data_IF_479357147151
#
_entry.id   IF_479357147151
#
_cell.length_a   1.000
_cell.length_b   1.000
_cell.length_c   1.000
_cell.angle_alpha   90.00
_cell.angle_beta   90.00
_cell.angle_gamma   90.00
#
_symmetry.space_group_name_H-M   'P 1'
#
loop_
_entity.id
_entity.type
_entity.pdbx_description
1 polymer ?
#
# COMPACT_ATOMS: atom_id res chain seq x y z
N UNK A 1 8.01 13.44 26.30
CA UNK A 1 8.76 13.80 25.10
C UNK A 1 7.95 14.60 23.61
N UNK A 2 7.37 13.58 23.69
CA UNK A 2 6.40 13.81 22.15
C UNK A 2 4.66 14.48 21.91
N UNK A 3 4.34 14.19 23.59
CA UNK A 3 3.40 15.13 23.79
C UNK A 3 3.08 16.21 24.17
N UNK A 4 4.06 17.20 24.27
CA UNK A 4 4.74 18.36 23.71
C UNK A 4 5.11 18.97 22.31
N UNK A 5 5.27 17.83 21.32
CA UNK A 5 5.83 18.53 20.09
C UNK A 5 4.60 19.19 19.43
N UNK A 6 3.27 18.50 19.01
CA UNK A 6 1.79 19.26 19.22
C UNK A 6 1.26 20.73 20.00
N UNK A 7 1.81 20.87 20.84
CA UNK A 7 1.54 21.83 21.99
C UNK A 7 2.48 22.93 21.75
N UNK A 8 3.81 22.46 21.59
CA UNK A 8 4.91 23.37 21.63
C UNK A 8 4.67 23.93 20.04
N UNK A 9 4.32 23.14 18.41
CA UNK A 9 4.73 23.63 17.33
C UNK A 9 3.80 24.04 16.60
N UNK A 10 2.33 24.25 17.87
CA UNK A 10 0.78 24.58 17.21
C UNK A 10 0.44 24.49 15.28
N UNK A 11 0.73 23.73 15.84
CA UNK A 11 1.10 22.98 13.67
C UNK A 11 0.98 21.39 13.55
N UNK A 12 -0.02 20.96 12.75
CA UNK A 12 -0.40 19.69 11.99
C UNK A 12 1.08 19.13 11.81
N UNK A 13 1.22 17.60 11.87
CA UNK A 13 1.93 17.33 11.61
C UNK A 13 1.83 16.59 9.96
N UNK A 14 2.87 17.19 9.33
CA UNK A 14 2.31 16.52 7.60
C UNK A 14 3.34 15.14 7.41
N UNK A 15 4.24 14.72 7.42
CA UNK A 15 4.79 13.78 7.27
C UNK A 15 5.64 13.18 8.80
N UNK A 16 5.47 12.00 8.77
CA UNK A 16 6.16 11.48 10.31
C UNK A 16 6.77 9.81 9.71
N UNK A 17 7.75 9.74 10.73
CA UNK A 17 8.08 7.92 10.78
C UNK A 17 8.40 7.76 11.81
N UNK A 18 7.71 6.18 11.94
CA UNK A 18 6.85 5.68 13.45
C UNK A 18 7.81 4.30 13.51
N UNK A 19 9.19 4.43 14.34
CA UNK A 19 9.87 3.24 14.50
C UNK A 19 9.34 2.73 16.24
N UNK A 20 8.31 3.13 16.71
CA UNK A 20 8.09 2.48 17.87
C UNK A 20 6.20 2.47 18.27
N UNK A 21 6.04 1.73 18.94
CA UNK A 21 4.81 1.36 18.97
C UNK A 21 4.11 2.42 19.77
N UNK A 22 4.99 3.11 20.60
CA UNK A 22 4.30 3.91 21.65
C UNK A 22 3.50 5.39 21.04
N UNK A 23 4.59 5.35 19.67
CA UNK A 23 3.97 6.74 18.73
C UNK A 23 2.73 6.71 18.30
N UNK A 24 2.93 5.05 17.97
CA UNK A 24 1.39 4.92 16.98
C UNK A 24 0.13 4.86 17.84
N UNK A 25 0.33 5.23 19.03
CA UNK A 25 -0.57 5.55 19.96
C UNK A 25 -0.66 6.57 20.36
N UNK A 26 0.34 7.45 20.50
CA UNK A 26 0.51 8.65 20.19
C UNK A 26 0.01 9.24 19.06
N UNK A 27 0.18 9.11 17.56
CA UNK A 27 -0.43 9.78 17.04
C UNK A 27 -1.94 9.29 16.62
N UNK A 28 -2.02 8.69 16.81
CA UNK A 28 -3.94 7.90 16.99
C UNK A 28 -4.46 8.94 17.77
N UNK A 29 -4.17 9.41 19.29
CA UNK A 29 -4.43 10.03 19.58
C UNK A 29 -4.71 11.64 19.77
N UNK A 30 -3.55 12.14 18.90
CA UNK A 30 -3.42 13.35 19.13
C UNK A 30 -3.45 13.96 17.78
N UNK A 31 -3.45 13.19 16.33
CA UNK A 31 -3.53 13.66 15.02
C UNK A 31 -3.97 12.39 14.14
N UNK A 32 -5.07 11.70 14.64
CA UNK A 32 -6.01 10.43 13.83
C UNK A 32 -5.87 10.58 12.35
N UNK A 33 -5.33 11.93 11.77
CA UNK A 33 -5.57 12.26 10.37
C UNK A 33 -4.00 12.83 10.00
N UNK A 34 -3.01 12.34 9.36
CA UNK A 34 -2.00 12.76 8.96
C UNK A 34 -2.00 12.71 7.24
N UNK A 35 -0.82 13.54 6.19
CA UNK A 35 -0.52 13.16 5.27
C UNK A 35 0.17 12.42 4.91
N UNK A 36 1.36 11.93 5.64
CA UNK A 36 2.32 11.17 5.11
C UNK A 36 2.70 10.29 6.16
N UNK A 37 2.84 8.76 6.28
CA UNK A 37 3.64 8.28 6.92
C UNK A 37 4.18 7.02 6.81
N UNK A 38 5.28 6.95 7.37
CA UNK A 38 6.34 5.46 6.91
C UNK A 38 6.07 5.10 8.54
N UNK A 39 6.09 3.44 8.82
CA UNK A 39 6.10 3.19 9.44
C UNK A 39 6.96 1.69 9.58
N UNK A 40 8.03 1.54 10.47
CA UNK A 40 8.89 0.87 10.23
C UNK A 40 8.69 -0.44 11.30
N UNK A 41 9.79 -1.34 10.97
CA UNK A 41 8.97 -2.93 11.24
C UNK A 41 9.13 -2.92 13.02
N UNK A 42 10.08 -2.11 13.50
CA UNK A 42 9.69 -2.06 14.84
C UNK A 42 8.97 -1.48 15.58
N UNK A 43 8.27 -0.86 14.68
CA UNK A 43 6.92 -0.60 15.31
C UNK A 43 5.61 -1.70 15.08
N UNK A 44 5.56 -2.47 14.14
CA UNK A 44 5.06 -3.32 14.10
C UNK A 44 5.07 -4.83 14.42
N UNK A 45 4.90 -5.07 15.84
CA UNK A 45 4.71 -6.18 16.80
C UNK A 45 3.72 -6.67 16.75
N UNK A 46 2.77 -7.19 15.84
CA UNK A 46 1.77 -7.88 16.07
C UNK A 46 0.88 -7.68 14.91
N UNK A 47 -0.02 -8.16 14.69
CA UNK A 47 -1.19 -8.43 13.58
C UNK A 47 -2.12 -7.18 14.40
N UNK A 48 -2.10 -6.89 15.68
CA UNK A 48 -3.41 -6.64 16.15
C UNK A 48 -3.00 -4.91 16.17
N UNK A 49 -1.52 -4.58 16.38
CA UNK A 49 -0.65 -3.48 16.42
C UNK A 49 -1.12 -2.84 14.28
N UNK A 50 -0.87 -3.21 13.34
CA UNK A 50 -1.08 -3.03 12.29
C UNK A 50 -2.65 -2.88 12.00
N UNK A 51 -3.68 -3.83 12.36
CA UNK A 51 -5.35 -3.40 12.56
C UNK A 51 -5.68 -1.90 13.16
N UNK A 52 -4.70 -1.86 14.02
CA UNK A 52 -5.38 -0.49 14.96
C UNK A 52 -4.86 0.58 14.17
N UNK A 53 -3.40 0.21 13.39
CA UNK A 53 -2.64 1.50 12.72
C UNK A 53 -4.53 1.74 11.77
N UNK A 54 -4.56 0.73 10.71
CA UNK A 54 -5.36 0.87 9.72
C UNK A 54 -7.02 1.36 9.86
N UNK A 55 -7.28 0.91 11.16
CA UNK A 55 -9.05 1.67 11.54
C UNK A 55 -8.94 2.74 12.33
N UNK A 56 -7.46 3.32 12.57
CA UNK A 56 -7.49 4.69 13.67
C UNK A 56 -6.79 5.11 13.05
N UNK A 57 -5.52 5.81 12.13
CA UNK A 57 -4.86 6.36 11.72
C UNK A 57 -5.40 6.76 10.12
N UNK A 58 -5.97 7.81 9.44
CA UNK A 58 -6.29 8.17 8.68
C UNK A 58 -5.59 8.74 7.64
N UNK A 59 -4.00 8.24 6.79
CA UNK A 59 -3.37 8.78 5.54
C UNK A 59 -4.22 9.51 4.50
N UNK A 60 -3.49 10.14 4.35
CA UNK A 60 -4.34 11.09 2.87
C UNK A 60 -3.68 10.82 1.28
N UNK A 61 -2.14 10.65 1.76
CA UNK A 61 -1.22 11.17 0.69
C UNK A 61 -0.33 9.62 0.95
N UNK A 62 0.39 9.91 1.45
CA UNK A 62 1.71 8.75 0.83
C UNK A 62 1.65 7.65 2.67
N UNK A 63 1.07 6.45 2.42
CA UNK A 63 1.76 5.44 3.52
C UNK A 63 2.33 4.03 3.46
N UNK A 64 3.91 4.41 3.93
CA UNK A 64 5.02 3.14 4.46
C UNK A 64 4.75 2.58 5.16
N UNK A 65 4.74 0.93 4.48
CA UNK A 65 5.01 0.17 5.87
C UNK A 65 6.33 -1.19 5.51
N UNK A 66 7.05 -1.02 6.34
CA UNK A 66 8.42 -1.65 6.66
C UNK A 66 7.43 -2.86 7.42
N UNK A 67 7.46 -4.37 6.62
CA UNK A 67 6.96 -5.21 7.84
C UNK A 67 7.51 -6.28 8.00
N UNK A 68 9.07 -6.18 7.92
CA UNK A 68 9.70 -7.50 8.12
C UNK A 68 9.66 -8.11 9.21
N UNK A 69 8.37 -7.82 10.43
CA UNK A 69 8.47 -8.51 11.61
C UNK A 69 8.03 -9.77 11.51
N UNK A 70 8.63 -10.86 11.90
CA UNK A 70 8.41 -12.47 12.40
C UNK A 70 6.66 -12.57 13.07
N UNK A 71 6.57 -11.08 13.58
CA UNK A 71 4.73 -11.13 14.21
C UNK A 71 3.45 -11.08 13.26
N UNK A 72 3.85 -10.61 12.13
CA UNK A 72 2.73 -11.19 10.97
C UNK A 72 3.10 -12.05 10.61
N UNK A 73 3.42 -13.02 10.86
CA UNK A 73 3.45 -14.85 10.01
C UNK A 73 2.62 -14.82 8.76
N UNK A 74 2.84 -15.44 8.03
CA UNK A 74 2.43 -15.90 6.80
C UNK A 74 0.55 -16.43 6.42
N UNK A 75 -0.21 -16.54 7.80
CA UNK A 75 -1.19 -16.24 7.33
C UNK A 75 -2.32 -15.16 7.49
N UNK A 76 -1.98 -13.63 8.06
CA UNK A 76 -2.75 -12.86 8.03
C UNK A 76 -2.95 -12.50 6.34
N UNK A 77 -3.76 -12.11 6.30
CA UNK A 77 -4.63 -11.40 4.82
C UNK A 77 -5.32 -10.34 5.41
N UNK A 78 -5.01 -8.98 4.72
CA UNK A 78 -5.76 -8.12 4.46
C UNK A 78 -6.70 -8.09 3.10
N UNK A 79 -8.23 -7.94 3.09
CA UNK A 79 -9.05 -7.91 2.17
C UNK A 79 -9.54 -6.72 1.99
N UNK A 80 -9.94 -5.60 3.06
CA UNK A 80 -10.16 -4.20 2.68
C UNK A 80 -8.77 -3.56 2.17
N UNK A 81 -9.63 -2.49 1.23
CA UNK A 81 -8.22 -1.07 0.72
C UNK A 81 -7.77 -0.51 1.61
N UNK A 82 -6.12 -0.22 1.12
CA UNK A 82 -5.64 0.50 2.31
C UNK A 82 -5.90 1.99 2.02
N UNK A 83 -6.28 2.93 3.05
CA UNK A 83 -7.08 4.12 3.19
C UNK A 83 -5.77 4.65 2.77
N UNK A 84 -4.87 5.10 1.00
CA UNK A 84 -4.52 6.57 1.37
C UNK A 84 -4.22 6.50 -0.59
N UNK A 85 -3.52 7.45 -0.87
CA UNK A 85 -3.68 7.73 -2.25
C UNK A 85 -2.14 6.90 -3.18
N UNK A 86 -1.46 6.69 -2.29
CA UNK A 86 -0.26 6.08 -2.19
C UNK A 86 0.45 5.09 -1.19
N UNK A 87 0.87 3.90 -1.73
CA UNK A 87 1.04 3.05 -0.61
C UNK A 87 2.67 2.38 -1.25
N UNK A 88 3.46 2.11 -0.29
CA UNK A 88 4.82 1.21 -0.16
C UNK A 88 4.85 0.19 0.30
N UNK A 89 4.86 -0.83 0.15
CA UNK A 89 5.17 -2.06 1.15
C UNK A 89 6.06 -2.95 1.31
N UNK A 90 7.20 -2.96 2.11
CA UNK A 90 8.29 -3.75 2.28
C UNK A 90 7.24 -5.14 2.70
N UNK A 91 7.50 -6.42 2.26
CA UNK A 91 7.02 -7.66 2.88
C UNK A 91 5.40 -8.02 2.82
N UNK A 92 4.95 -7.49 1.67
CA UNK A 92 3.42 -7.31 1.21
C UNK A 92 3.07 -8.39 0.77
N UNK A 93 3.49 -9.69 1.57
CA UNK A 93 3.04 -10.97 1.53
C UNK A 93 1.33 -11.07 2.01
N UNK A 94 0.58 -9.77 3.11
CA UNK A 94 -0.19 -10.42 3.82
C UNK A 94 -1.57 -9.33 3.36
N UNK A 95 -1.22 -8.81 1.53
CA UNK A 95 -1.96 -7.92 0.94
C UNK A 95 -2.35 -8.69 -0.04
N UNK A 96 -3.92 -8.82 -0.47
CA UNK A 96 -4.67 -9.45 -1.24
C UNK A 96 -4.95 -8.53 -2.58
N UNK A 97 -5.42 -9.24 -3.67
CA UNK A 97 -5.59 -8.77 -5.10
C UNK A 97 -7.13 -7.92 -4.45
N UNK A 98 -8.14 -8.56 -3.93
CA UNK A 98 -8.99 -7.95 -3.70
C UNK A 98 -9.21 -6.59 -2.74
N UNK A 99 -7.86 -6.58 -2.06
CA UNK A 99 -7.47 -5.65 -1.28
C UNK A 99 -7.55 -4.51 -2.00
N UNK A 100 -6.27 -4.55 -3.60
CA UNK A 100 -5.79 -3.82 -4.25
C UNK A 100 -6.92 -2.82 -5.41
N UNK A 101 -7.61 -4.47 -5.62
CA UNK A 101 -8.89 -4.48 -6.86
C UNK A 101 -9.84 -3.57 -6.19
N UNK A 102 -10.56 -3.94 -5.11
CA UNK A 102 -11.26 -2.70 -4.45
C UNK A 102 -11.00 -1.48 -4.12
N UNK A 103 -9.36 -1.08 -4.10
CA UNK A 103 -8.71 0.27 -3.80
C UNK A 103 -9.08 1.19 -4.70
N UNK A 104 -8.69 2.52 -3.89
CA UNK A 104 -8.45 4.21 -4.65
C UNK A 104 -7.21 4.48 -5.06
N UNK A 105 -6.51 3.70 -5.01
CA UNK A 105 -4.60 3.92 -4.89
C UNK A 105 -4.38 4.54 -6.01
N UNK A 106 -3.92 5.76 -6.12
CA UNK A 106 -2.89 6.01 -7.34
C UNK A 106 -1.66 5.72 -7.51
N UNK A 107 -0.95 5.24 -6.55
CA UNK A 107 0.55 4.45 -6.43
C UNK A 107 0.27 3.15 -5.52
N UNK A 108 1.14 2.16 -6.37
CA UNK A 108 0.98 1.16 -5.31
C UNK A 108 2.50 0.75 -5.74
N UNK A 109 3.26 -0.22 -4.48
CA UNK A 109 4.30 -0.40 -4.63
C UNK A 109 4.54 -1.29 -3.68
N UNK A 110 5.04 -2.96 -4.27
CA UNK A 110 4.82 -3.61 -3.11
C UNK A 110 6.49 -4.36 -3.46
N UNK A 111 7.07 -4.87 -2.27
CA UNK A 111 8.07 -5.56 -2.29
C UNK A 111 7.70 -7.12 -1.47
N UNK A 112 8.42 -7.70 -1.78
CA UNK A 112 8.31 -9.16 -1.31
C UNK A 112 6.72 -9.92 -1.00
N UNK A 113 6.46 -9.49 -2.44
CA UNK A 113 4.90 -10.05 -2.14
C UNK A 113 5.09 -11.19 -2.56
N UNK A 114 3.19 -11.86 -2.44
CA UNK A 114 3.55 -13.07 -2.77
C UNK A 114 2.89 -13.69 -4.12
N UNK A 115 2.39 -12.53 -4.49
CA UNK A 115 1.80 -13.12 -6.08
C UNK A 115 2.00 -13.56 -6.95
N UNK A 116 1.11 -14.51 -7.29
CA UNK A 116 1.28 -15.50 -8.74
C UNK A 116 1.50 -14.75 -10.19
N UNK A 117 1.44 -15.31 -10.51
CA UNK A 117 1.66 -14.86 -12.25
C UNK A 117 0.25 -14.76 -12.50
N UNK A 118 -0.90 -15.54 -12.19
CA UNK A 118 -2.48 -15.07 -12.36
C UNK A 118 -2.57 -13.97 -11.40
N UNK A 119 -2.14 -13.68 -10.40
CA UNK A 119 -2.76 -12.59 -9.10
C UNK A 119 -2.52 -11.26 -10.17
N UNK A 120 -1.30 -11.18 -10.81
CA UNK A 120 -0.60 -10.39 -11.57
C UNK A 120 -1.03 -9.90 -13.01
N UNK A 121 -1.40 -11.41 -13.62
CA UNK A 121 -2.63 -10.88 -14.13
C UNK A 121 -3.79 -10.02 -14.54
N UNK A 122 -4.43 -10.91 -13.26
CA UNK A 122 -5.61 -10.31 -13.04
C UNK A 122 -5.70 -8.53 -12.87
N UNK A 123 -4.40 -8.22 -11.71
CA UNK A 123 -4.39 -7.17 -11.67
C UNK A 123 -3.95 -5.96 -12.93
N UNK A 124 -3.76 -6.41 -14.04
CA UNK A 124 -3.65 -5.87 -15.64
C UNK A 124 -4.55 -6.04 -15.86
N UNK A 125 -5.40 -7.12 -16.39
CA UNK A 125 -6.69 -7.03 -16.82
C UNK A 125 -7.92 -6.49 -16.30
N UNK A 126 -7.61 -6.41 -14.93
CA UNK A 126 -8.66 -4.98 -14.26
C UNK A 126 -8.44 -3.98 -14.79
N UNK A 127 -7.25 -3.48 -14.82
CA UNK A 127 -7.14 -2.25 -14.87
C UNK A 127 -6.77 -1.58 -16.26
N UNK A 128 -6.94 -2.52 -17.22
CA UNK A 128 -6.99 -2.21 -18.90
C UNK A 128 -8.66 -2.24 -18.94
N UNK A 129 -9.36 -2.95 -18.15
CA UNK A 129 -11.09 -3.23 -18.48
C UNK A 129 -10.96 -1.47 -18.07
N UNK A 130 -10.69 -0.55 -17.01
CA UNK A 130 -10.65 0.41 -16.57
C UNK A 130 -12.24 0.72 -15.80
N UNK A 131 -12.68 -0.48 -14.94
CA UNK A 131 -14.10 -0.67 -14.42
C UNK A 131 -13.14 -0.73 -12.88
N UNK A 132 -12.44 -1.05 -12.30
CA UNK A 132 -11.26 -0.96 -11.45
C UNK A 132 -9.96 -0.39 -11.75
N UNK A 133 -9.26 -0.14 -10.14
CA UNK A 133 -8.08 0.80 -10.55
C UNK A 133 -8.21 1.95 -11.29
N UNK A 134 -9.08 2.61 -11.35
CA UNK A 134 -9.05 3.72 -12.12
C UNK A 134 -8.18 5.20 -11.70
N UNK A 135 -7.91 4.82 -10.58
CA UNK A 135 -6.94 6.33 -10.32
C UNK A 135 -5.18 6.13 -10.41
N UNK A 136 -5.38 4.54 -10.93
CA UNK A 136 -3.51 3.87 -11.17
C UNK A 136 -3.04 4.31 -11.82
N UNK A 137 -1.85 5.91 -11.27
CA UNK A 137 -1.28 6.00 -11.94
C UNK A 137 0.12 5.23 -12.19
N UNK A 138 0.62 4.04 -11.27
CA UNK A 138 2.08 3.66 -10.92
C UNK A 138 0.87 2.11 -10.46
N UNK A 139 1.99 0.94 -11.13
CA UNK A 139 2.13 -0.01 -10.36
C UNK A 139 3.50 -1.07 -10.66
N UNK A 140 4.26 -1.31 -9.35
CA UNK A 140 4.99 -1.53 -9.20
C UNK A 140 5.37 -2.52 -7.88
N UNK A 141 5.36 -3.88 -8.59
CA UNK A 141 5.08 -5.64 -7.76
C UNK A 141 6.43 -6.13 -7.84
N UNK A 142 7.03 -6.17 -6.91
CA UNK A 142 7.64 -7.07 -6.66
C UNK A 142 7.94 -8.49 -5.85
N UNK A 143 7.94 -9.51 -6.78
CA UNK A 143 7.57 -10.75 -5.68
C UNK A 143 8.53 -11.64 -5.52
N UNK A 144 8.49 -12.46 -4.38
CA UNK A 144 9.73 -13.30 -3.71
C UNK A 144 9.68 -14.16 -4.74
N UNK A 145 8.60 -14.94 -5.75
CA UNK A 145 8.78 -16.11 -6.43
C UNK A 145 9.06 -15.09 -8.27
N UNK A 146 9.67 -16.43 -8.68
CA UNK A 146 10.15 -15.99 -10.30
C UNK A 146 8.33 -15.85 -11.26
N UNK A 147 7.95 -15.39 -11.95
CA UNK A 147 6.76 -14.91 -12.50
C UNK A 147 7.06 -15.68 -13.73
N UNK A 148 5.65 -16.36 -14.40
CA UNK A 148 5.66 -17.19 -15.44
C UNK A 148 5.26 -15.93 -16.45
N UNK A 149 6.00 -15.39 -17.44
CA UNK A 149 5.69 -14.19 -18.30
C UNK A 149 4.57 -14.11 -18.76
N UNK A 150 4.32 -15.98 -19.49
CA UNK A 150 3.80 -16.33 -20.39
C UNK A 150 1.91 -16.00 -19.85
N UNK A 151 2.24 -16.65 -18.20
CA UNK A 151 0.57 -16.86 -17.63
C UNK A 151 0.94 -15.23 -17.01
N UNK A 152 1.45 -14.44 -16.59
CA UNK A 152 1.04 -12.84 -16.69
C UNK A 152 0.44 -12.25 -17.81
N UNK A 153 0.94 -12.72 -19.11
CA UNK A 153 0.35 -11.95 -20.37
C UNK A 153 -0.55 -12.53 -20.84
N UNK A 154 -1.32 -13.43 -20.03
CA UNK A 154 -2.49 -14.54 -20.78
C UNK A 154 -3.21 -14.09 -21.07
N UNK A 155 -4.01 -13.85 -22.53
CA UNK A 155 -4.88 -12.90 -22.59
C UNK A 155 -5.47 -11.75 -22.74
N UNK A 156 -4.06 -10.94 -22.69
CA UNK A 156 -3.65 -9.50 -22.39
C UNK A 156 -3.62 -9.03 -23.64
N UNK A 157 -4.94 -8.38 -24.12
CA UNK A 157 -4.85 -7.77 -25.69
C UNK A 157 -3.81 -6.35 -25.38
N UNK A 158 -2.80 -6.88 -25.31
CA UNK A 158 -1.60 -5.61 -25.58
C UNK A 158 -1.26 -5.09 -26.79
N UNK A 159 -0.99 -4.16 -27.24
CA UNK A 159 -0.62 -3.47 -28.45
C UNK A 159 0.88 -3.56 -28.65
N UNK A 160 1.36 -4.01 -29.39
CA UNK A 160 3.08 -4.17 -29.18
C UNK A 160 3.42 -2.47 -29.84
N UNK A 161 3.35 -1.67 -29.15
CA UNK A 161 4.11 -0.28 -28.90
C UNK A 161 5.04 0.54 -28.50
N UNK A 162 6.34 0.92 -28.65
CA UNK A 162 7.20 1.28 -27.55
C UNK A 162 6.59 2.61 -27.42
N UNK A 163 5.60 3.00 -28.63
CA UNK A 163 5.12 4.52 -28.80
C UNK A 163 4.10 4.65 -27.45
N UNK A 164 4.10 5.61 -26.72
CA UNK A 164 2.79 6.10 -25.90
C UNK A 164 1.35 6.13 -26.43
N UNK A 165 1.00 5.67 -27.56
CA UNK A 165 0.03 5.61 -28.34
C UNK A 165 -1.55 5.38 -27.76
N UNK A 166 -1.68 6.30 -26.88
CA UNK A 166 -3.08 6.36 -26.33
C UNK A 166 -3.96 5.98 -24.56
N UNK A 167 -2.55 6.20 -24.12
CA UNK A 167 -3.56 6.74 -22.63
C UNK A 167 -4.17 7.71 -22.94
N UNK A 168 -5.11 7.97 -22.41
CA UNK A 168 -5.61 9.30 -22.44
C UNK A 168 -5.27 10.24 -21.65
N UNK A 169 -4.93 11.51 -22.13
CA UNK A 169 -4.02 12.13 -20.94
C UNK A 169 -5.10 13.48 -20.80
N UNK A 170 -6.24 13.39 -20.80
CA UNK A 170 -7.10 14.14 -20.02
C UNK A 170 -7.86 13.44 -18.87
N UNK A 171 -7.88 14.42 -18.16
CA UNK A 171 -8.48 14.11 -16.53
C UNK A 171 -9.95 15.25 -16.83
#
# INVERSE_FOLDING_TARGET
MTEHICEVLRSPIRDIQIAHQSIIEWIIKFQPTVRNVWIWNNAITSVGTLDRILKHLKVTDCVGFDSDSVAIKKKFQITEPLPSRSISIRNSYWLTVPAILNGNNSVIQLFDSKFTSKDVNTLLKEWLIGSKLRNLEYLSIHTTTLLDSDEVLKDLNWTDGDENDGRPNTV
#
